data_IF_540028964758
#
_entry.id   IF_540028964758
#
_cell.length_a   1.000
_cell.length_b   1.000
_cell.length_c   1.000
_cell.angle_alpha   90.00
_cell.angle_beta   90.00
_cell.angle_gamma   90.00
#
_symmetry.space_group_name_H-M   'P 1'
#
loop_
_entity.id
_entity.type
_entity.pdbx_description
1 polymer ?
#
# COMPACT_ATOMS: atom_id res chain seq x y z
N UNK A 1 -0.38 5.02 4.91
CA UNK A 1 0.38 3.27 5.76
C UNK A 1 0.53 2.16 4.60
N UNK A 2 -0.78 2.41 4.43
CA UNK A 2 -0.58 0.85 3.28
C UNK A 2 0.32 0.91 1.92
N UNK A 3 0.56 2.06 1.53
CA UNK A 3 1.84 2.81 0.75
C UNK A 3 3.07 2.57 0.92
N UNK A 4 3.21 2.87 1.75
CA UNK A 4 4.70 2.92 3.08
C UNK A 4 5.41 1.58 3.22
N UNK A 5 4.32 0.49 3.47
CA UNK A 5 4.15 -0.52 3.78
C UNK A 5 4.61 -1.63 2.53
N UNK A 6 3.82 -1.43 1.55
CA UNK A 6 4.26 -1.79 0.15
C UNK A 6 5.07 -1.53 -0.58
N UNK A 7 5.73 -0.16 -0.46
CA UNK A 7 7.29 0.31 -0.91
C UNK A 7 8.32 -0.14 -0.68
N UNK A 8 8.22 -0.89 1.16
CA UNK A 8 8.98 -1.05 1.97
C UNK A 8 9.41 -2.69 1.93
N UNK A 9 8.17 -3.07 1.97
CA UNK A 9 8.28 -5.03 1.11
C UNK A 9 8.86 -5.05 0.08
N UNK A 10 8.54 -3.88 -1.00
CA UNK A 10 9.24 -4.15 -2.37
C UNK A 10 10.81 -3.77 -2.56
N UNK A 11 11.46 -3.23 -1.10
CA UNK A 11 12.94 -2.90 -1.26
C UNK A 11 12.98 -1.54 -0.70
N UNK A 12 12.33 -0.45 -0.99
CA UNK A 12 12.23 0.93 -1.07
C UNK A 12 12.58 1.56 0.65
N UNK A 13 13.53 2.38 0.53
CA UNK A 13 13.46 3.23 2.07
C UNK A 13 12.16 3.98 2.02
N UNK A 14 11.14 3.03 3.18
CA UNK A 14 10.02 4.40 2.93
C UNK A 14 9.41 4.79 4.80
N UNK A 15 9.28 5.98 4.52
CA UNK A 15 8.88 6.75 5.68
C UNK A 15 7.38 7.19 5.72
N UNK A 16 6.55 7.47 6.63
CA UNK A 16 5.14 8.30 6.80
C UNK A 16 5.25 9.42 7.85
N UNK A 17 4.48 10.36 7.01
CA UNK A 17 3.78 11.68 8.02
C UNK A 17 2.23 11.32 8.10
N UNK A 18 2.14 11.16 9.55
CA UNK A 18 0.55 10.73 9.55
C UNK A 18 0.46 11.01 11.36
N UNK A 19 -0.50 11.23 11.72
CA UNK A 19 -1.09 11.23 12.87
C UNK A 19 -1.84 9.96 13.39
N UNK A 20 -1.98 9.28 14.88
CA UNK A 20 -2.44 7.88 15.45
C UNK A 20 -2.42 8.66 17.25
N UNK A 21 -3.49 7.85 17.76
CA UNK A 21 -3.84 8.11 18.58
C UNK A 21 -3.26 7.33 19.62
N UNK A 22 -3.26 7.89 21.15
CA UNK A 22 -2.63 7.30 22.45
C UNK A 22 -2.99 6.04 22.98
N UNK A 23 -4.29 6.11 21.93
CA UNK A 23 -4.84 4.50 22.30
C UNK A 23 -4.21 2.91 21.57
N UNK A 24 -4.49 2.15 22.16
CA UNK A 24 -3.54 0.82 22.02
C UNK A 24 -3.67 0.48 19.94
N UNK A 25 -5.08 1.35 19.60
CA UNK A 25 -4.68 1.23 17.92
C UNK A 25 -3.83 1.73 17.32
N UNK A 26 -3.52 3.15 17.94
CA UNK A 26 -2.16 3.99 17.49
C UNK A 26 -1.20 3.42 17.80
N UNK A 27 -0.56 2.47 18.81
CA UNK A 27 -0.06 1.90 19.31
C UNK A 27 0.59 1.23 18.55
N UNK A 28 -0.58 0.35 18.09
CA UNK A 28 -0.47 -1.36 16.76
C UNK A 28 -0.45 -0.44 15.93
N UNK A 29 -0.58 0.23 14.97
CA UNK A 29 -0.05 1.18 13.69
C UNK A 29 1.03 1.09 13.69
N UNK A 30 1.80 2.04 14.47
CA UNK A 30 3.02 2.50 14.77
C UNK A 30 3.78 1.02 14.75
N UNK A 31 3.77 0.24 15.98
CA UNK A 31 4.83 -0.86 16.21
C UNK A 31 4.46 -1.61 14.39
N UNK A 32 3.48 -2.13 14.04
CA UNK A 32 2.95 -2.45 12.46
C UNK A 32 4.21 -1.31 11.24
N UNK A 33 3.99 -0.53 11.12
CA UNK A 33 4.84 0.40 10.55
C UNK A 33 6.14 -0.38 10.72
N UNK A 34 6.75 -0.32 12.00
CA UNK A 34 7.98 -0.68 12.21
C UNK A 34 8.63 -1.84 11.89
N UNK A 35 7.78 -2.58 12.30
CA UNK A 35 7.83 -4.13 11.85
C UNK A 35 7.81 -4.29 10.50
N UNK A 36 7.36 -3.27 9.45
CA UNK A 36 7.55 -3.66 7.87
C UNK A 36 8.81 -2.67 7.42
N UNK A 37 9.48 -2.19 8.80
CA UNK A 37 10.62 -1.66 8.45
C UNK A 37 10.33 -0.20 7.96
N UNK A 38 9.20 0.47 8.08
CA UNK A 38 8.64 1.99 7.87
C UNK A 38 9.40 3.10 8.46
N UNK A 39 10.17 4.10 8.42
CA UNK A 39 10.31 4.84 9.22
C UNK A 39 9.28 5.71 9.49
N UNK A 40 8.70 5.75 11.28
CA UNK A 40 8.37 6.36 12.20
C UNK A 40 8.49 7.47 12.97
N UNK A 41 9.71 8.25 12.41
CA UNK A 41 9.97 9.58 12.97
C UNK A 41 8.94 11.03 12.54
N UNK A 42 7.73 10.65 11.59
CA UNK A 42 6.91 11.48 10.98
C UNK A 42 5.46 11.04 11.66
N UNK A 43 5.33 9.97 12.72
CA UNK A 43 4.28 9.68 13.21
C UNK A 43 4.22 10.92 14.09
N UNK A 44 2.75 11.65 14.14
CA UNK A 44 2.53 11.85 15.54
C UNK A 44 1.73 11.37 16.32
N UNK A 45 1.79 11.38 17.59
CA UNK A 45 0.83 10.78 18.31
C UNK A 45 0.13 12.04 19.01
N UNK A 46 -1.62 11.35 18.90
CA UNK A 46 -2.23 12.49 19.25
C UNK A 46 -3.10 12.11 20.53
N UNK A 47 -2.72 12.57 21.76
CA UNK A 47 -3.78 12.29 22.93
C UNK A 47 -5.00 12.61 23.17
N UNK A 48 -5.74 13.40 22.11
CA UNK A 48 -6.82 14.07 22.11
C UNK A 48 -8.51 13.09 21.32
N UNK A 49 -7.37 12.80 20.23
CA UNK A 49 -8.10 12.01 19.30
C UNK A 49 -7.53 10.64 19.32
N UNK A 50 -8.61 9.96 18.46
CA UNK A 50 -8.49 8.26 18.14
C UNK A 50 -7.66 8.53 17.24
N UNK A 51 -7.14 6.96 16.81
CA UNK A 51 -7.04 6.51 15.45
C UNK A 51 -8.24 6.55 14.57
N UNK A 52 -8.07 6.53 13.11
CA UNK A 52 -8.75 5.99 12.41
C UNK A 52 -9.09 4.92 12.19
N UNK A 53 -10.37 4.37 11.83
CA UNK A 53 -10.71 3.07 11.58
C UNK A 53 -11.35 3.45 10.23
N UNK A 54 -11.49 1.66 9.56
CA UNK A 54 -12.37 1.48 8.03
C UNK A 54 -12.23 0.13 8.28
N UNK A 55 -13.76 0.10 8.62
CA UNK A 55 -14.34 -1.35 8.19
C UNK A 55 -14.76 -1.78 6.73
N UNK A 56 -14.62 -2.88 6.53
CA UNK A 56 -14.55 -3.02 5.38
C UNK A 56 -16.14 -3.89 5.46
N UNK A 57 -17.14 -4.25 4.17
CA UNK A 57 -17.83 -5.58 4.59
C UNK A 57 -17.50 -6.22 3.43
N UNK A 58 -17.69 -7.37 3.15
CA UNK A 58 -17.41 -7.95 2.25
C UNK A 58 -18.70 -9.24 1.93
N UNK A 59 -19.50 -8.22 1.14
CA UNK A 59 -20.92 -9.02 1.09
C UNK A 59 -21.13 -9.71 -0.01
N UNK A 60 -20.27 -9.77 -1.15
CA UNK A 60 -20.60 -10.97 -2.61
C UNK A 60 -19.48 -10.85 -3.15
N UNK A 61 -19.13 -10.59 -4.62
CA UNK A 61 -18.01 -10.80 -5.41
C UNK A 61 -17.97 -9.02 -5.84
N UNK A 62 -19.18 -8.56 -5.97
CA UNK A 62 -19.13 -6.95 -6.21
C UNK A 62 -19.25 -6.05 -5.41
N UNK A 63 -19.56 -6.22 -3.83
CA UNK A 63 -20.36 -5.43 -3.24
C UNK A 63 -19.15 -5.21 -1.71
N UNK A 64 -18.96 -4.36 -1.60
CA UNK A 64 -17.98 -4.14 -0.77
C UNK A 64 -17.91 -2.51 -0.17
N UNK A 65 -19.00 -2.82 0.69
CA UNK A 65 -19.41 -1.88 1.82
C UNK A 65 -18.67 -1.25 2.35
N UNK A 66 -18.00 0.08 2.61
CA UNK A 66 -17.42 1.06 3.89
C UNK A 66 -17.89 1.65 4.34
N UNK A 67 -17.17 1.23 6.11
CA UNK A 67 -17.94 2.54 7.16
C UNK A 67 -16.47 3.20 7.45
N UNK A 68 -16.33 4.50 7.37
CA UNK A 68 -15.47 5.20 7.85
C UNK A 68 -15.96 5.78 9.25
N UNK A 69 -14.38 5.25 9.59
CA UNK A 69 -14.29 6.17 11.31
C UNK A 69 -13.55 6.96 11.64
N UNK A 70 -13.64 8.12 10.89
CA UNK A 70 -12.75 9.15 10.50
C UNK A 70 -12.48 10.50 10.88
N UNK A 71 -13.72 10.86 11.19
CA UNK A 71 -14.51 12.07 11.69
C UNK A 71 -13.56 12.78 12.99
N UNK A 72 -12.98 13.43 13.03
CA UNK A 72 -11.82 14.13 14.03
C UNK A 72 -10.92 13.34 14.71
N UNK A 73 -10.35 12.24 13.75
CA UNK A 73 -9.19 11.27 13.96
C UNK A 73 -8.44 12.59 14.07
N UNK A 74 -7.04 11.40 14.54
CA UNK A 74 -5.42 11.36 14.88
C UNK A 74 -4.77 12.30 13.57
N UNK A 75 -5.24 11.46 12.33
CA UNK A 75 -4.72 11.68 11.34
C UNK A 75 -4.75 12.99 10.57
N UNK A 76 -6.54 13.64 11.02
CA UNK A 76 -7.20 14.70 10.39
C UNK A 76 -6.39 16.10 11.30
N UNK A 77 -5.86 15.42 11.99
CA UNK A 77 -5.00 16.55 13.39
C UNK A 77 -4.14 17.16 12.90
N UNK A 78 -3.34 16.49 12.01
CA UNK A 78 -2.24 17.02 11.20
C UNK A 78 -2.12 18.39 10.66
N UNK A 79 -0.83 19.14 11.32
CA UNK A 79 -0.60 20.59 10.97
C UNK A 79 0.63 21.10 10.12
N UNK A 80 0.62 22.09 9.72
CA UNK A 80 1.90 22.63 9.07
C UNK A 80 3.01 22.60 10.09
N UNK A 81 3.32 22.88 11.08
CA UNK A 81 3.68 22.29 12.19
C UNK A 81 4.38 21.44 12.32
N UNK A 82 3.47 20.36 12.57
CA UNK A 82 4.21 18.70 12.38
C UNK A 82 5.01 18.26 10.98
N UNK A 83 4.69 19.26 10.37
CA UNK A 83 5.77 19.18 8.46
C UNK A 83 7.71 19.32 8.88
N UNK A 84 8.31 18.36 9.45
CA UNK A 84 9.67 18.62 9.67
C UNK A 84 10.21 19.22 8.47
N UNK A 85 11.19 19.96 7.94
CA UNK A 85 11.47 20.24 6.60
C UNK A 85 13.04 19.74 6.40
N UNK A 86 13.57 19.17 7.79
CA UNK A 86 14.68 18.30 7.36
C UNK A 86 14.33 16.95 7.23
N UNK A 87 13.44 16.12 7.59
CA UNK A 87 12.88 15.05 7.42
C UNK A 87 11.92 15.04 5.93
N UNK A 88 11.56 16.01 5.35
CA UNK A 88 11.82 16.21 3.99
C UNK A 88 12.20 16.36 3.26
N UNK A 89 13.36 16.60 3.26
CA UNK A 89 14.71 16.93 2.46
C UNK A 89 15.16 15.85 2.58
N UNK A 90 14.90 14.27 3.39
CA UNK A 90 15.94 13.07 3.63
C UNK A 90 15.26 12.19 2.29
N UNK A 91 13.51 12.72 1.59
CA UNK A 91 13.32 12.13 0.81
C UNK A 91 13.71 12.06 -0.42
N UNK A 92 13.80 10.71 -1.27
CA UNK A 92 13.62 10.97 -2.48
C UNK A 92 12.44 11.58 -3.29
N UNK A 93 11.12 11.38 -2.65
CA UNK A 93 10.36 11.74 -3.33
C UNK A 93 9.33 11.64 -2.07
N UNK A 94 8.18 12.72 -1.92
CA UNK A 94 6.93 12.64 -1.45
C UNK A 94 5.55 12.31 -1.96
N UNK A 95 4.96 11.65 -1.36
CA UNK A 95 3.51 10.92 -1.75
C UNK A 95 2.20 11.21 -1.14
N UNK A 96 1.87 12.16 -1.96
CA UNK A 96 0.12 12.34 -0.89
C UNK A 96 -0.75 11.66 -1.75
N UNK A 97 -2.09 11.46 -1.02
CA UNK A 97 -3.31 10.75 -1.22
C UNK A 97 -4.40 11.84 -1.39
N UNK A 98 -4.97 12.20 -1.84
CA UNK A 98 -6.31 12.95 -2.17
C UNK A 98 -6.88 12.71 -0.57
N UNK A 99 -7.30 11.60 -0.09
CA UNK A 99 -8.22 11.72 1.40
C UNK A 99 -7.42 12.73 2.26
N UNK A 100 -6.28 13.16 2.05
CA UNK A 100 -5.59 14.79 2.99
C UNK A 100 -5.38 15.41 2.58
N UNK A 101 -6.06 15.74 1.18
CA UNK A 101 -6.74 17.60 0.36
C UNK A 101 -8.50 17.50 1.11
N UNK A 102 -8.80 16.82 1.50
CA UNK A 102 -10.43 16.59 2.11
C UNK A 102 -10.81 17.86 3.27
N UNK A 103 -10.12 17.67 3.72
CA UNK A 103 -10.05 18.80 5.34
C UNK A 103 -8.97 19.67 5.13
N UNK A 104 -9.51 21.04 5.63
CA UNK A 104 -8.34 22.01 5.09
C UNK A 104 -7.05 22.23 5.89
N UNK A 105 -7.28 21.62 7.33
CA UNK A 105 -6.18 21.58 8.05
C UNK A 105 -5.03 20.69 7.70
N UNK A 106 -5.50 19.44 7.46
CA UNK A 106 -4.16 18.16 6.64
C UNK A 106 -3.97 18.78 5.65
N UNK A 107 -4.72 19.40 4.58
CA UNK A 107 -4.28 20.16 3.16
C UNK A 107 -3.10 21.22 3.66
N UNK A 108 -3.38 22.07 4.55
CA UNK A 108 -2.43 22.78 4.61
C UNK A 108 -0.90 22.22 4.45
N UNK A 109 -0.98 21.54 5.80
CA UNK A 109 0.43 20.36 6.09
C UNK A 109 0.66 19.93 4.55
N UNK A 110 0.00 18.71 4.04
CA UNK A 110 0.30 18.28 2.74
C UNK A 110 0.66 19.40 1.64
N UNK A 111 0.13 20.39 1.64
CA UNK A 111 0.78 21.44 0.49
C UNK A 111 2.31 21.87 0.99
N UNK A 112 2.02 22.55 2.29
CA UNK A 112 3.73 22.56 2.73
C UNK A 112 4.77 21.35 2.99
N UNK A 113 4.45 20.04 3.23
CA UNK A 113 5.38 18.77 2.56
C UNK A 113 5.74 19.23 0.99
N UNK A 114 4.82 18.99 0.03
CA UNK A 114 5.15 19.48 -0.96
C UNK A 114 5.86 20.71 -1.61
N UNK A 115 5.41 21.73 -1.59
CA UNK A 115 5.89 22.84 -1.80
C UNK A 115 7.99 23.01 -0.72
N UNK A 116 7.65 22.25 0.21
CA UNK A 116 9.11 21.95 0.46
C UNK A 116 10.12 20.83 -0.58
N UNK A 117 9.30 19.76 -0.55
CA UNK A 117 9.94 18.57 -1.67
C UNK A 117 10.30 19.27 -2.73
N UNK A 118 9.54 20.23 -3.77
CA UNK A 118 9.63 20.70 -4.94
C UNK A 118 10.91 22.12 -4.64
N UNK A 119 10.74 22.64 -3.61
CA UNK A 119 12.15 23.63 -3.53
C UNK A 119 13.73 22.63 -3.04
N UNK A 120 13.40 21.59 -2.87
CA UNK A 120 14.43 20.97 -2.77
C UNK A 120 14.62 19.80 -3.88
N UNK A 121 14.20 20.12 -5.01
CA UNK A 121 14.39 19.49 -6.36
C UNK A 121 14.11 17.84 -6.05
N UNK A 122 13.15 17.10 -4.62
CA UNK A 122 12.42 16.47 -4.63
C UNK A 122 11.15 15.92 -5.52
N UNK A 123 10.66 14.73 -6.14
CA UNK A 123 9.88 14.28 -6.73
C UNK A 123 8.56 14.91 -5.70
N UNK A 124 7.20 14.35 -6.50
CA UNK A 124 6.12 14.36 -5.80
C UNK A 124 5.15 13.54 -6.30
N UNK A 125 4.48 13.05 -5.81
CA UNK A 125 3.61 12.25 -6.58
C UNK A 125 1.90 12.27 -5.41
N UNK A 126 0.99 12.21 -6.36
CA UNK A 126 -0.20 11.60 -5.47
C UNK A 126 -1.07 10.48 -6.55
N UNK A 127 -1.43 10.10 -5.37
CA UNK A 127 -2.70 9.04 -5.62
C UNK A 127 -4.21 9.76 -5.70
N UNK A 128 -4.83 9.92 -6.27
CA UNK A 128 -5.86 10.81 -6.41
C UNK A 128 -7.11 10.18 -4.70
N UNK A 129 -7.13 8.87 -4.75
CA UNK A 129 -7.98 8.41 -3.84
C UNK A 129 -9.41 9.05 -3.57
N UNK A 130 -10.12 9.33 -4.48
CA UNK A 130 -11.17 9.82 -4.08
C UNK A 130 -11.85 9.39 -3.61
N UNK A 131 -13.00 10.01 -2.17
CA UNK A 131 -13.53 9.14 -1.29
C UNK A 131 -14.46 10.57 -0.95
N UNK A 132 -15.87 10.50 -1.26
CA UNK A 132 -17.24 11.42 -1.15
C UNK A 132 -17.32 11.32 -0.04
N UNK A 133 -17.38 9.95 0.99
CA UNK A 133 -17.58 10.86 2.13
C UNK A 133 -16.64 11.21 2.75
N UNK A 134 -15.13 11.15 2.82
CA UNK A 134 -14.13 12.00 3.60
C UNK A 134 -14.45 13.89 2.67
N UNK A 135 -15.01 13.99 1.32
CA UNK A 135 -15.01 14.81 0.99
C UNK A 135 -16.44 15.87 1.27
N UNK A 136 -16.96 14.84 2.29
CA UNK A 136 -18.76 15.47 2.59
C UNK A 136 -19.68 15.72 1.62
N UNK A 137 -19.48 15.24 0.47
CA UNK A 137 -20.03 14.89 -0.19
C UNK A 137 -21.27 13.93 -0.72
N UNK A 138 -21.40 12.81 0.13
CA UNK A 138 -21.67 11.74 0.44
C UNK A 138 -22.05 11.20 2.14
N UNK A 139 -23.16 10.82 2.27
CA UNK A 139 -23.38 10.56 3.60
C UNK A 139 -22.67 8.98 3.95
N UNK A 140 -22.53 8.95 5.40
CA UNK A 140 -21.86 7.71 5.78
C UNK A 140 -22.48 6.05 5.13
N UNK A 141 -23.84 6.33 5.09
CA UNK A 141 -24.46 5.07 4.16
C UNK A 141 -23.97 5.15 3.14
N UNK A 142 -23.27 5.76 1.96
CA UNK A 142 -23.30 5.44 0.78
C UNK A 142 -21.93 5.03 0.37
N UNK A 143 -21.17 4.29 1.60
CA UNK A 143 -19.81 3.63 1.71
C UNK A 143 -19.41 3.15 0.64
N UNK A 144 -20.28 2.61 -0.34
CA UNK A 144 -19.91 2.21 -1.95
C UNK A 144 -19.84 3.05 -2.92
N UNK A 145 -20.35 4.15 -3.23
CA UNK A 145 -20.43 5.08 -4.02
C UNK A 145 -18.90 5.78 -4.08
N UNK A 146 -17.94 5.63 -4.96
CA UNK A 146 -16.79 5.48 -5.35
C UNK A 146 -16.93 7.01 -6.38
N UNK A 147 -17.69 7.74 -6.98
CA UNK A 147 -17.88 8.62 -7.31
C UNK A 147 -19.25 9.33 -7.56
N UNK A 148 -19.33 10.47 -7.12
CA UNK A 148 -20.24 11.48 -6.62
C UNK A 148 -19.32 13.27 -7.59
N UNK A 149 -19.97 13.40 -8.78
CA UNK A 149 -19.85 14.40 -9.45
C UNK A 149 -19.67 15.84 -8.53
N UNK A 150 -18.89 17.03 -8.50
CA UNK A 150 -18.81 17.83 -7.52
C UNK A 150 -17.60 18.81 -8.10
N UNK A 151 -18.39 19.80 -8.48
CA UNK A 151 -17.57 20.74 -8.84
C UNK A 151 -16.34 21.67 -8.09
N UNK A 152 -17.07 21.52 -6.96
CA UNK A 152 -15.89 22.07 -5.81
C UNK A 152 -15.04 20.90 -5.57
N UNK A 153 -14.98 19.53 -5.42
CA UNK A 153 -13.94 18.98 -4.91
C UNK A 153 -12.90 19.31 -6.54
N UNK A 154 -13.69 19.22 -7.62
CA UNK A 154 -12.76 19.06 -8.77
C UNK A 154 -12.05 20.36 -8.74
N UNK A 155 -13.35 21.67 -8.51
CA UNK A 155 -11.75 22.72 -8.36
C UNK A 155 -10.74 22.86 -7.34
N UNK A 156 -10.88 21.96 -6.44
CA UNK A 156 -9.92 21.86 -4.97
C UNK A 156 -8.65 21.20 -5.67
N UNK A 157 -8.82 19.99 -6.05
CA UNK A 157 -8.14 18.71 -6.61
C UNK A 157 -6.94 20.01 -7.89
N UNK A 158 -7.99 20.50 -8.99
CA UNK A 158 -7.02 21.05 -9.72
C UNK A 158 -6.58 22.26 -9.49
N UNK A 159 -6.44 23.31 -8.27
CA UNK A 159 -5.72 24.19 -7.62
C UNK A 159 -4.49 23.31 -7.01
N UNK A 160 -4.06 21.74 -6.63
CA UNK A 160 -3.26 21.28 -6.45
C UNK A 160 -2.33 20.89 -7.24
N UNK A 161 -2.66 20.28 -8.13
CA UNK A 161 -2.27 19.43 -9.53
C UNK A 161 -0.88 19.46 -9.86
N UNK A 162 -0.40 20.82 -10.11
CA UNK A 162 0.57 21.62 -10.48
C UNK A 162 1.68 21.26 -9.68
N UNK A 163 1.97 20.59 -8.69
CA UNK A 163 2.59 20.62 -7.01
C UNK A 163 3.21 19.07 -7.79
N UNK A 164 2.90 18.68 -7.99
CA UNK A 164 2.92 16.83 -8.50
C UNK A 164 3.46 16.72 -10.18
N UNK A 165 4.50 15.79 -9.65
CA UNK A 165 5.53 15.00 -11.32
C UNK A 165 4.76 13.89 -11.36
N UNK A 166 3.68 12.98 -10.96
CA UNK A 166 3.14 12.00 -11.10
C UNK A 166 1.94 11.79 -10.50
N UNK A 167 0.52 11.73 -11.20
CA UNK A 167 -0.47 11.59 -11.06
C UNK A 167 -1.42 10.08 -11.50
N UNK A 168 -1.81 9.62 -10.11
CA UNK A 168 -2.58 8.39 -10.25
C UNK A 168 -3.82 8.43 -10.25
N UNK A 169 -4.71 7.66 -10.70
CA UNK A 169 -5.79 7.50 -10.37
C UNK A 169 -7.11 6.38 -11.63
N UNK A 170 -7.72 5.87 -11.13
CA UNK A 170 -8.89 4.83 -11.70
C UNK A 170 -9.67 6.58 -12.57
N UNK A 171 -10.03 5.87 -13.79
CA UNK A 171 -11.32 6.33 -14.91
C UNK A 171 -12.11 7.15 -13.80
N UNK A 172 -12.70 7.05 -12.86
CA UNK A 172 -14.12 7.99 -11.99
C UNK A 172 -13.04 8.84 -11.61
N UNK A 173 -12.03 8.82 -10.44
CA UNK A 173 -11.08 9.31 -9.86
C UNK A 173 -10.11 10.10 -11.03
N UNK A 174 -10.15 10.38 -12.20
CA UNK A 174 -10.00 11.25 -13.45
C UNK A 174 -10.94 12.02 -13.45
N UNK A 175 -12.18 11.59 -13.65
CA UNK A 175 -13.75 12.41 -13.85
C UNK A 175 -13.72 12.76 -12.91
N UNK A 176 -13.61 12.94 -11.48
CA UNK A 176 -13.82 14.25 -10.80
C UNK A 176 -12.85 14.92 -11.05
N UNK A 177 -11.32 14.12 -11.20
CA UNK A 177 -9.95 15.56 -11.04
C UNK A 177 -10.56 16.36 -12.18
N UNK A 178 -10.38 15.87 -13.24
CA UNK A 178 -10.50 16.66 -14.50
C UNK A 178 -12.21 17.16 -15.13
N UNK A 179 -13.31 16.85 -13.97
CA UNK A 179 -14.96 17.53 -13.94
C UNK A 179 -15.45 17.10 -15.39
N UNK A 180 -15.19 15.63 -15.83
CA UNK A 180 -15.84 15.39 -17.49
C UNK A 180 -15.85 13.68 -16.98
N UNK A 181 -17.18 13.21 -17.43
CA UNK A 181 -17.30 11.72 -16.75
C UNK A 181 -16.88 10.87 -18.26
N UNK A 182 -16.26 11.51 -19.05
CA UNK A 182 -15.28 11.16 -20.45
C UNK A 182 -14.26 10.82 -19.90
N UNK A 183 -13.10 10.01 -20.06
CA UNK A 183 -11.79 9.80 -19.74
C UNK A 183 -11.04 10.30 -20.19
N UNK A 184 -10.62 10.40 -21.05
CA UNK A 184 -9.98 11.20 -22.06
C UNK A 184 -10.36 12.97 -21.94
N UNK A 185 -11.67 13.03 -22.20
CA UNK A 185 -11.72 14.82 -21.90
C UNK A 185 -10.95 14.95 -20.43
N UNK A 186 -11.50 14.18 -19.66
CA UNK A 186 -10.98 14.59 -18.17
C UNK A 186 -9.52 14.55 -18.08
N UNK A 187 -8.50 13.94 -18.34
CA UNK A 187 -7.48 13.40 -18.35
C UNK A 187 -6.58 14.58 -18.96
N UNK A 188 -7.47 15.05 -20.60
CA UNK A 188 -7.40 16.57 -21.35
C UNK A 188 -7.18 17.96 -19.74
N UNK A 189 -8.30 17.84 -19.37
CA UNK A 189 -8.62 18.80 -18.86
C UNK A 189 -7.56 19.04 -17.07
N UNK A 190 -7.03 17.94 -16.91
CA UNK A 190 -6.15 17.42 -15.56
C UNK A 190 -4.44 18.42 -16.71
N UNK A 191 -4.32 17.58 -17.60
CA UNK A 191 -2.98 18.00 -18.38
C UNK A 191 -3.23 19.47 -18.70
N UNK A 192 -4.13 20.51 -18.80
CA UNK A 192 -4.30 21.59 -18.28
C UNK A 192 -3.48 22.83 -17.42
N UNK A 193 -3.60 21.60 -16.31
CA UNK A 193 -3.43 22.58 -15.07
C UNK A 193 -2.27 21.50 -14.68
N UNK A 194 -1.62 20.63 -15.37
CA UNK A 194 -0.22 19.93 -14.47
C UNK A 194 0.64 19.37 -15.35
N UNK A 195 1.85 19.02 -15.61
CA UNK A 195 2.36 18.76 -16.52
C UNK A 195 2.91 17.01 -15.86
N UNK A 196 2.37 16.52 -14.75
CA UNK A 196 2.93 15.39 -14.17
C UNK A 196 2.71 14.07 -15.22
N UNK A 197 3.05 13.43 -15.29
CA UNK A 197 3.14 12.13 -15.59
C UNK A 197 1.51 11.25 -14.62
N UNK A 198 0.54 11.78 -15.78
CA UNK A 198 -0.84 10.84 -15.99
C UNK A 198 -0.90 9.78 -16.05
N UNK A 199 -1.18 8.60 -15.11
CA UNK A 199 -1.53 7.08 -14.84
C UNK A 199 -2.64 6.93 -14.67
N UNK A 200 -3.51 6.49 -15.44
CA UNK A 200 -4.88 5.69 -15.40
C UNK A 200 -4.93 3.79 -15.10
N UNK A 201 -5.12 3.63 -13.61
CA UNK A 201 -5.58 2.50 -13.67
C UNK A 201 -6.82 2.14 -13.88
N UNK A 202 -6.85 1.00 -14.28
CA UNK A 202 -7.78 0.12 -15.34
C UNK A 202 -8.94 -1.29 -14.96
N UNK A 203 -8.01 -1.47 -13.96
CA UNK A 203 -8.32 -2.92 -13.00
C UNK A 203 -7.77 -3.88 -13.91
N UNK A 204 -8.83 -4.81 -13.94
CA UNK A 204 -8.17 -5.88 -14.78
C UNK A 204 -7.73 -5.72 -16.43
N UNK A 205 -7.78 -4.55 -16.82
CA UNK A 205 -7.43 -4.32 -18.19
C UNK A 205 -5.76 -3.82 -18.05
N UNK A 206 -5.20 -3.59 -16.99
CA UNK A 206 -4.03 -3.08 -16.41
C UNK A 206 -4.26 -1.67 -16.03
N UNK A 207 -3.08 -0.57 -17.19
CA UNK A 207 -2.80 0.54 -16.44
C UNK A 207 -2.02 1.51 -17.87
N UNK A 208 -2.68 2.57 -17.97
CA UNK A 208 -2.22 3.33 -19.28
C UNK A 208 -1.10 4.54 -18.48
N UNK A 209 -0.39 5.21 -18.91
CA UNK A 209 0.76 5.98 -18.69
C UNK A 209 0.66 7.02 -19.53
N UNK A 210 0.70 8.92 -19.48
CA UNK A 210 0.82 9.32 -20.26
C UNK A 210 1.99 10.38 -20.14
N UNK A 211 2.92 10.44 -20.63
CA UNK A 211 3.52 11.57 -19.87
C UNK A 211 3.70 12.90 -20.95
N UNK A 212 2.80 12.80 -22.00
CA UNK A 212 2.75 14.22 -22.91
C UNK A 212 1.28 14.49 -22.81
N UNK A 213 1.16 14.87 -23.93
CA UNK A 213 -0.14 15.48 -24.75
C UNK A 213 -1.31 14.05 -24.45
N UNK A 214 -1.76 14.20 -23.89
CA UNK A 214 -3.65 12.68 -23.48
C UNK A 214 -4.06 12.73 -25.46
N UNK A 215 -3.89 11.45 -25.83
CA UNK A 215 -4.49 11.19 -27.18
C UNK A 215 -5.91 11.04 -27.13
N UNK A 216 -6.22 10.23 -27.91
CA UNK A 216 -7.97 10.06 -28.70
C UNK A 216 -8.21 8.99 -27.74
N UNK A 217 -7.19 8.12 -27.45
CA UNK A 217 -7.42 6.49 -26.43
C UNK A 217 -6.48 6.14 -25.30
N UNK A 218 -7.09 5.66 -24.83
CA UNK A 218 -6.57 5.01 -23.56
C UNK A 218 -5.34 4.23 -23.92
N UNK A 219 -5.56 3.38 -24.72
CA UNK A 219 -4.60 2.06 -25.37
C UNK A 219 -3.66 3.04 -26.08
N UNK A 220 -3.68 4.26 -26.56
CA UNK A 220 -2.39 4.67 -27.22
C UNK A 220 -1.86 5.12 -25.93
N UNK A 221 -1.92 5.13 -24.91
CA UNK A 221 -0.64 4.96 -24.00
C UNK A 221 0.19 4.52 -23.63
N UNK A 222 1.01 5.06 -22.89
CA UNK A 222 2.29 3.43 -22.45
C UNK A 222 1.64 2.62 -21.47
N UNK A 223 1.51 1.33 -22.44
CA UNK A 223 0.78 0.26 -21.16
C UNK A 223 1.30 -0.53 -20.49
N UNK A 224 0.70 -0.87 -19.17
CA UNK A 224 0.92 -2.06 -18.30
C UNK A 224 0.45 -2.73 -18.12
N UNK A 225 0.66 -4.11 -18.46
CA UNK A 225 -0.50 -5.45 -18.40
C UNK A 225 -1.35 -5.58 -16.98
N UNK A 226 -2.58 -5.93 -17.73
CA UNK A 226 -3.46 -6.46 -17.06
C UNK A 226 -3.21 -8.09 -16.00
N UNK A 227 -3.59 -8.40 -14.86
CA UNK A 227 -3.69 -9.57 -14.34
C UNK A 227 -4.82 -10.36 -14.07
N UNK A 228 -5.40 -11.19 -14.86
CA UNK A 228 -6.78 -12.17 -14.89
C UNK A 228 -6.66 -13.04 -13.23
N UNK A 229 -7.16 -12.44 -12.29
CA UNK A 229 -7.18 -12.72 -11.03
C UNK A 229 -8.17 -12.78 -10.46
N UNK A 230 -8.94 -13.45 -9.80
CA UNK A 230 -10.12 -13.78 -8.55
C UNK A 230 -10.24 -12.69 -7.75
N UNK A 231 -11.09 -11.44 -7.83
CA UNK A 231 -11.23 -10.33 -6.90
C UNK A 231 -11.98 -11.43 -5.39
N UNK A 232 -11.17 -11.27 -4.53
CA UNK A 232 -11.39 -11.67 -3.16
C UNK A 232 -11.96 -10.51 -2.56
N UNK A 233 -11.43 -9.32 -2.12
CA UNK A 233 -11.63 -8.10 -1.99
C UNK A 233 -10.87 -6.72 -2.78
N UNK A 234 -11.39 -5.45 -2.33
CA UNK A 234 -10.77 -4.41 -2.92
C UNK A 234 -10.24 -3.64 -2.44
N UNK A 235 -10.46 -3.44 -0.82
CA UNK A 235 -9.95 -2.40 0.12
C UNK A 235 -7.96 -2.84 -0.02
N UNK A 236 -7.35 -1.25 -0.42
CA UNK A 236 -5.97 -1.32 -0.72
C UNK A 236 -5.42 -1.58 -1.80
N UNK A 237 -6.06 -2.11 -3.30
CA UNK A 237 -5.89 -2.12 -4.14
C UNK A 237 -4.94 -1.07 -5.16
N UNK A 238 -5.93 0.20 -4.62
CA UNK A 238 -4.83 1.16 -5.50
C UNK A 238 -3.87 1.67 -4.71
N UNK A 239 -3.46 1.51 -3.00
CA UNK A 239 -2.05 1.76 -2.37
C UNK A 239 -1.52 0.01 -2.93
N UNK A 240 -1.71 -1.06 -2.85
CA UNK A 240 -0.95 -1.58 -3.57
C UNK A 240 -0.12 -1.44 -5.10
N UNK A 241 -1.11 -1.06 -6.02
CA UNK A 241 -1.06 -0.53 -7.42
C UNK A 241 0.07 0.47 -7.29
N UNK A 242 0.22 2.05 -6.46
CA UNK A 242 0.72 2.81 -6.27
C UNK A 242 2.12 1.92 -5.54
N UNK A 243 2.69 1.51 -4.79
CA UNK A 243 3.47 1.05 -4.29
C UNK A 243 4.24 0.29 -5.60
N UNK A 244 3.63 -0.38 -5.90
CA UNK A 244 4.61 -1.11 -6.84
C UNK A 244 5.52 0.09 -8.23
N UNK A 245 4.22 1.09 -8.28
CA UNK A 245 4.48 1.47 -9.15
C UNK A 245 5.44 2.66 -9.24
N UNK A 246 5.47 3.07 -7.92
CA UNK A 246 6.45 3.98 -6.99
C UNK A 246 7.92 3.20 -7.07
N UNK A 247 8.20 1.69 -7.04
CA UNK A 247 9.37 0.85 -7.19
C UNK A 247 9.49 1.42 -8.47
N UNK A 248 9.01 0.99 -9.46
CA UNK A 248 9.64 1.25 -11.11
C UNK A 248 10.42 2.58 -11.16
N UNK A 249 8.96 3.72 -10.99
CA UNK A 249 9.31 5.05 -11.24
C UNK A 249 10.23 5.43 -10.84
N UNK A 250 10.47 5.25 -8.94
CA UNK A 250 12.03 5.67 -8.53
C UNK A 250 12.74 4.81 -8.79
N UNK A 251 13.10 3.93 -9.28
CA UNK A 251 14.21 3.27 -9.70
C UNK A 251 14.58 3.21 -11.29
N UNK A 252 13.62 4.57 -11.77
CA UNK A 252 14.30 4.62 -13.30
C UNK A 252 14.11 3.87 -14.68
N UNK A 253 12.98 2.61 -14.06
CA UNK A 253 11.96 1.97 -14.86
C UNK A 253 11.29 2.40 -16.21
N UNK A 254 11.30 2.31 -17.04
CA UNK A 254 10.01 2.16 -17.85
C UNK A 254 9.05 1.87 -17.96
N UNK A 255 7.69 2.69 -18.33
CA UNK A 255 6.53 2.70 -17.74
C UNK A 255 6.08 1.38 -18.34
N UNK A 256 6.18 0.36 -18.78
CA UNK A 256 5.66 -0.55 -19.10
C UNK A 256 5.93 -1.48 -18.32
N UNK A 257 7.33 -1.33 -17.78
CA UNK A 257 7.58 -2.18 -16.32
C UNK A 257 7.43 -1.68 -15.05
N UNK A 258 7.93 -0.62 -15.01
CA UNK A 258 6.59 0.06 -13.69
C UNK A 258 5.14 -0.01 -13.43
N UNK A 259 4.41 -0.34 -14.28
CA UNK A 259 3.46 -0.30 -14.53
C UNK A 259 2.83 -2.12 -14.56
N UNK A 260 3.63 -3.02 -14.75
CA UNK A 260 4.00 -4.04 -14.27
C UNK A 260 3.54 -4.58 -13.46
N UNK A 261 4.82 -3.81 -12.42
CA UNK A 261 5.03 -3.92 -10.99
C UNK A 261 3.79 -3.50 -10.06
N UNK A 262 3.28 -2.45 -10.71
CA UNK A 262 1.97 -1.30 -10.41
C UNK A 262 0.70 -2.74 -10.10
N UNK A 263 0.38 -3.29 -11.51
CA UNK A 263 -0.91 -3.76 -11.83
C UNK A 263 -0.45 -5.39 -10.90
N UNK A 264 0.51 -6.05 -10.72
CA UNK A 264 0.39 -7.15 -10.38
C UNK A 264 0.38 -6.58 -8.58
N UNK A 265 0.96 -5.52 -7.89
CA UNK A 265 1.00 -5.43 -6.69
C UNK A 265 -0.73 -5.34 -6.35
N UNK A 266 -1.53 -4.61 -7.17
CA UNK A 266 -2.75 -4.63 -7.14
C UNK A 266 -3.90 -5.85 -7.32
N UNK A 267 -2.91 -6.86 -8.34
CA UNK A 267 -3.44 -7.78 -7.76
C UNK A 267 -3.44 -8.78 -7.14
N UNK A 268 -2.26 -8.65 -6.46
CA UNK A 268 -1.91 -9.21 -4.87
C UNK A 268 -2.79 -8.88 -3.98
N UNK A 269 -2.98 -7.63 -3.75
CA UNK A 269 -4.28 -7.15 -3.17
C UNK A 269 -5.06 -7.70 -2.94
N UNK A 270 -6.21 -7.60 -4.05
CA UNK A 270 -7.36 -7.88 -4.31
C UNK A 270 -7.66 -9.32 -4.31
N UNK A 271 -6.33 -10.05 -4.56
CA UNK A 271 -6.43 -11.63 -4.40
C UNK A 271 -6.78 -12.25 -3.01
N UNK A 272 -6.21 -11.62 -1.77
CA UNK A 272 -5.51 -12.06 -0.66
C UNK A 272 -6.67 -11.36 0.82
N UNK A 273 -6.72 -11.60 1.90
CA UNK A 273 -7.78 -10.92 2.91
C UNK A 273 -6.05 -9.63 3.98
N UNK A 274 -7.19 -8.41 4.02
CA UNK A 274 -6.52 -7.46 4.43
C UNK A 274 -5.68 -6.25 3.11
N UNK A 275 -5.21 -5.60 3.25
CA UNK A 275 -4.58 -4.75 2.55
C UNK A 275 -2.69 -4.57 2.59
N UNK A 276 -1.92 -4.08 3.86
CA UNK A 276 -0.72 -4.16 4.02
C UNK A 276 -0.32 -5.65 4.10
N UNK A 277 -0.85 -6.92 4.64
CA UNK A 277 -0.92 -8.58 4.85
C UNK A 277 -0.70 -9.27 3.55
N UNK A 278 -1.53 -8.39 2.36
CA UNK A 278 -1.67 -9.04 0.71
C UNK A 278 -0.44 -8.81 0.12
N UNK A 279 -0.24 -7.33 0.24
CA UNK A 279 0.82 -7.16 -0.61
C UNK A 279 2.21 -7.66 -0.04
N UNK A 280 3.07 -8.36 -1.74
CA UNK A 280 3.73 -9.00 -1.83
C UNK A 280 5.35 -8.52 -1.28
N UNK A 281 6.39 -9.18 -0.75
CA UNK A 281 7.60 -8.75 -1.25
C UNK A 281 8.39 -8.28 -2.93
N UNK A 282 9.23 -8.41 -2.46
CA UNK A 282 9.96 -8.51 -3.68
C UNK A 282 10.64 -9.28 -4.55
N UNK A 283 10.98 -10.42 -3.29
CA UNK A 283 10.93 -11.57 -3.76
C UNK A 283 10.10 -12.46 -4.76
N UNK A 284 8.83 -12.40 -3.37
CA UNK A 284 7.68 -12.90 -4.32
C UNK A 284 6.95 -12.43 -5.70
N UNK A 285 7.10 -11.11 -5.58
CA UNK A 285 6.88 -10.48 -7.03
C UNK A 285 7.78 -10.98 -8.23
N UNK A 286 9.07 -11.07 -8.10
CA UNK A 286 10.17 -12.00 -8.51
C UNK A 286 9.64 -13.25 -8.90
N UNK A 287 9.51 -13.89 -8.40
CA UNK A 287 8.87 -15.24 -8.42
C UNK A 287 7.76 -15.75 -9.02
N UNK A 288 6.35 -14.63 -8.57
CA UNK A 288 5.22 -14.49 -9.81
C UNK A 288 5.25 -14.24 -11.11
N UNK A 289 6.35 -13.25 -11.00
CA UNK A 289 6.81 -12.70 -12.67
C UNK A 289 7.52 -13.75 -13.54
N UNK A 290 8.49 -14.95 -13.16
CA UNK A 290 8.85 -15.71 -13.41
C UNK A 290 8.26 -16.89 -13.44
N UNK A 291 7.00 -17.21 -13.27
CA UNK A 291 6.01 -18.42 -12.83
C UNK A 291 5.05 -18.36 -13.63
N UNK A 292 4.46 -17.21 -13.72
CA UNK A 292 3.14 -16.57 -14.10
C UNK A 292 1.64 -16.78 -13.32
N UNK A 293 0.82 -16.86 -14.41
CA UNK A 293 -0.31 -16.87 -13.51
C UNK A 293 -0.43 -18.65 -13.67
N UNK A 294 -0.92 -19.14 -12.57
CA UNK A 294 -0.97 -20.63 -12.39
C UNK A 294 -2.63 -21.23 -12.21
N UNK A 295 -3.11 -20.01 -11.38
CA UNK A 295 -3.98 -19.71 -11.13
C UNK A 295 -4.73 -18.64 -10.61
N UNK A 296 -5.95 -18.33 -11.05
CA UNK A 296 -7.08 -16.85 -10.65
C UNK A 296 -6.97 -16.71 -9.32
N UNK A 297 -7.05 -17.19 -8.30
CA UNK A 297 -7.34 -17.57 -7.20
C UNK A 297 -5.91 -17.44 -6.22
N UNK A 298 -5.05 -16.33 -6.10
CA UNK A 298 -3.41 -16.76 -5.48
C UNK A 298 -3.43 -16.96 -4.66
N UNK A 299 -4.42 -16.55 -3.37
CA UNK A 299 -4.53 -17.27 -2.22
C UNK A 299 -4.61 -17.75 -1.60
N UNK A 300 -4.79 -19.42 -2.88
CA UNK A 300 -5.04 -20.88 -2.91
C UNK A 300 -4.04 -21.58 -3.36
N UNK A 301 -2.84 -20.84 -4.02
CA UNK A 301 -1.77 -20.94 -4.61
C UNK A 301 -0.49 -21.78 -3.62
N UNK A 302 -0.78 -22.75 -3.61
CA UNK A 302 0.23 -23.47 -2.20
C UNK A 302 1.94 -23.06 -2.50
N UNK A 303 2.32 -22.56 -4.09
CA UNK A 303 3.80 -22.34 -3.91
C UNK A 303 3.96 -20.80 -3.69
N UNK A 304 3.17 -19.88 -4.01
CA UNK A 304 2.82 -18.71 -4.08
C UNK A 304 2.54 -18.44 -2.87
N UNK A 305 1.77 -18.60 -1.94
CA UNK A 305 1.46 -18.90 -0.15
C UNK A 305 2.85 -18.98 0.49
N UNK A 306 3.56 -20.10 0.00
CA UNK A 306 5.32 -20.19 0.85
C UNK A 306 6.15 -19.68 0.81
N UNK A 307 6.33 -18.87 -0.25
CA UNK A 307 7.33 -17.81 -0.57
C UNK A 307 6.62 -17.05 0.22
N UNK A 308 5.22 -16.24 0.40
CA UNK A 308 4.54 -15.06 1.15
C UNK A 308 5.01 -15.29 2.57
N UNK A 309 4.42 -16.17 2.87
CA UNK A 309 5.07 -16.93 4.62
C UNK A 309 6.84 -16.72 5.00
N UNK A 310 7.28 -17.52 3.56
CA UNK A 310 8.74 -17.51 3.98
C UNK A 310 9.45 -16.04 4.27
N UNK A 311 8.86 -15.12 2.81
CA UNK A 311 9.80 -13.54 3.09
C UNK A 311 8.88 -13.10 4.05
N UNK A 312 7.66 -13.20 4.24
CA UNK A 312 7.37 -12.51 5.58
C UNK A 312 7.60 -12.67 6.57
N UNK A 313 8.48 -13.87 7.19
CA UNK A 313 9.70 -13.79 8.48
C UNK A 313 10.49 -14.40 8.41
N UNK A 314 10.92 -13.18 7.37
CA UNK A 314 12.51 -13.21 7.23
C UNK A 314 13.08 -12.08 8.58
N UNK A 315 13.81 -13.05 8.84
CA UNK A 315 14.35 -11.90 9.95
C UNK A 315 15.77 -11.28 9.68
N UNK A 316 16.33 -10.89 9.86
CA UNK A 316 17.69 -10.30 9.51
C UNK A 316 18.69 -10.45 10.77
N UNK A 317 18.92 -12.10 10.85
CA UNK A 317 19.83 -12.54 11.81
C UNK A 317 21.39 -12.45 10.71
N UNK A 318 22.14 -12.17 11.65
CA UNK A 318 23.86 -12.74 11.16
C UNK A 318 23.87 -13.97 10.77
N UNK A 319 23.83 -14.71 12.09
CA UNK A 319 24.03 -16.04 11.73
C UNK A 319 22.73 -16.88 12.43
N UNK A 320 22.41 -17.89 12.16
CA UNK A 320 21.04 -18.87 12.45
C UNK A 320 22.21 -20.28 12.85
N UNK A 321 21.80 -20.88 14.56
CA UNK A 321 22.72 -21.73 14.73
C UNK A 321 20.99 -23.01 14.80
N UNK A 322 21.26 -23.88 14.49
CA UNK A 322 19.57 -24.98 14.25
C UNK A 322 20.20 -26.13 14.93
N UNK A 323 19.76 -26.48 15.98
CA UNK A 323 19.60 -27.46 16.97
C UNK A 323 18.12 -28.20 16.17
N UNK A 324 18.41 -29.79 15.60
CA UNK A 324 17.27 -30.39 14.88
C UNK A 324 17.00 -31.56 15.72
N UNK A 325 15.71 -31.89 16.46
CA UNK A 325 15.53 -33.02 17.09
C UNK A 325 14.29 -33.51 16.62
N UNK A 326 13.66 -33.20 15.12
CA UNK A 326 12.22 -33.22 15.05
C UNK A 326 12.41 -35.13 14.31
N UNK A 327 13.49 -35.71 14.93
CA UNK A 327 13.41 -37.25 14.15
C UNK A 327 11.82 -38.00 14.37
N UNK A 328 11.93 -39.03 13.86
CA UNK A 328 10.19 -39.69 14.32
C UNK A 328 10.75 -40.98 13.79
N UNK A 329 10.81 -41.28 11.77
CA UNK A 329 10.77 -42.83 12.04
C UNK A 329 11.98 -43.70 12.17
N UNK A 330 13.36 -42.25 12.29
CA UNK A 330 14.68 -43.31 12.68
C UNK A 330 14.78 -42.90 14.32
N UNK A 331 13.51 -42.29 15.39
CA UNK A 331 13.67 -42.56 16.96
C UNK A 331 12.50 -43.89 16.96
N UNK A 332 11.50 -44.43 16.30
CA UNK A 332 10.66 -45.24 16.05
C UNK A 332 11.30 -46.99 15.81
N UNK A 333 12.55 -46.58 14.96
CA UNK A 333 13.15 -47.83 14.59
C UNK A 333 14.48 -48.01 15.42
N UNK A 334 14.41 -47.67 16.65
CA UNK A 334 15.25 -47.69 17.89
C UNK A 334 14.50 -49.02 18.27
N UNK A 335 15.93 -50.28 18.95
CA UNK A 335 15.76 -51.26 19.57
C UNK A 335 15.16 -50.47 20.98
N UNK A 336 13.48 -50.68 21.39
CA UNK A 336 13.36 -50.29 22.63
C UNK A 336 12.57 -49.28 22.73
N UNK A 337 12.14 -48.56 22.10
CA UNK A 337 11.52 -47.09 21.40
C UNK A 337 10.13 -47.29 21.89
N UNK A 338 9.45 -46.20 22.45
CA UNK A 338 8.10 -46.11 23.05
C UNK A 338 7.90 -45.09 22.79
N UNK A 339 6.78 -44.48 22.49
CA UNK A 339 6.18 -43.11 22.20
C UNK A 339 6.47 -42.46 23.91
N UNK A 340 6.10 -42.76 25.22
CA UNK A 340 6.82 -42.10 26.27
C UNK A 340 8.17 -42.00 26.01
N UNK A 341 9.35 -42.94 25.64
CA UNK A 341 10.47 -42.81 25.67
C UNK A 341 11.51 -41.51 24.50
N UNK A 342 10.59 -41.61 23.69
CA UNK A 342 10.64 -40.51 22.48
C UNK A 342 10.11 -39.47 23.10
N UNK A 343 9.14 -39.33 23.26
CA UNK A 343 8.89 -37.70 24.29
C UNK A 343 9.84 -37.21 25.28
N UNK A 344 10.00 -38.00 26.04
CA UNK A 344 11.33 -37.66 27.41
C UNK A 344 12.92 -37.02 27.01
N UNK A 345 13.17 -37.88 25.64
CA UNK A 345 13.92 -37.90 24.75
C UNK A 345 13.78 -35.96 24.28
N UNK A 346 12.69 -35.93 23.43
CA UNK A 346 13.05 -34.45 23.09
C UNK A 346 12.57 -33.61 24.07
N UNK A 347 12.23 -33.87 24.96
CA UNK A 347 11.86 -32.95 26.16
C UNK A 347 13.37 -32.49 26.91
N UNK A 348 14.12 -33.69 26.65
CA UNK A 348 15.53 -33.35 27.32
C UNK A 348 16.25 -32.62 26.25
N UNK A 349 16.42 -32.83 24.86
CA UNK A 349 16.82 -32.00 23.82
C UNK A 349 15.81 -30.09 23.96
N UNK A 350 15.05 -30.17 24.39
CA UNK A 350 14.44 -28.60 24.50
C UNK A 350 15.40 -28.23 25.13
N UNK A 351 15.03 -28.98 26.48
CA UNK A 351 15.74 -28.16 27.80
C UNK A 351 17.36 -27.94 27.65
N UNK A 352 17.88 -28.93 27.20
CA UNK A 352 19.88 -28.61 26.77
C UNK A 352 19.72 -27.40 25.75
N UNK A 353 19.19 -27.42 24.73
CA UNK A 353 18.87 -26.27 23.66
C UNK A 353 18.85 -24.78 24.52
N UNK A 354 17.76 -25.25 25.29
CA UNK A 354 17.90 -23.60 26.26
C UNK A 354 18.30 -23.19 26.96
N UNK A 355 19.09 -24.07 27.83
CA UNK A 355 19.94 -23.86 28.44
C UNK A 355 21.42 -23.06 27.76
N UNK A 356 21.79 -23.74 26.50
CA UNK A 356 22.39 -23.37 25.87
C UNK A 356 22.29 -21.94 25.01
N UNK A 357 21.18 -21.53 24.77
CA UNK A 357 20.55 -20.60 24.55
C UNK A 357 20.71 -19.51 25.44
N UNK A 358 20.76 -19.60 26.99
CA UNK A 358 20.75 -18.59 28.24
C UNK A 358 21.99 -18.64 28.44
N UNK A 359 23.32 -19.01 27.94
CA UNK A 359 24.83 -19.23 28.14
C UNK A 359 24.79 -20.03 29.34
N UNK A 360 24.13 -20.72 29.61
CA UNK A 360 24.28 -22.37 30.76
C UNK A 360 25.07 -22.84 30.80
#
# INVERSE_FOLDING_TARGET
TNIACGTARLGLKSAVITGVGEEHMGRFIREQLQREGVNTDGVKTDPDRLTALVLLGIRDQEQFPLIFYRENCADMGLTVEDIDPEFIRRARAVVATGTHLSHPQVEAATIKALELARANGQQTALDIDYRPNLWGVAGHGDGESRFVESDAVTAKLQSTLHLFDLIVGTEEEFHIAGGSTDTIEALRAVRTVSKATLVCKRGAAGAAAFTGDVPDSLDDGEAGPGFPIEVFNVLGAGDGFMSGLLKGWLEGEDWPTALKYANACGAFAVSRHGCTPAYPRWEELQFFFERGITRPDLRNDAELEQVHWATNRAGNWSSVRTFAFDHRLQLEEMEGYTLEKGGAFKELCLEAALKVQNGQ
#
